data_IF_111285756156
#
_entry.id   IF_111285756156
#
_cell.length_a   1.000
_cell.length_b   1.000
_cell.length_c   1.000
_cell.angle_alpha   90.00
_cell.angle_beta   90.00
_cell.angle_gamma   90.00
#
_symmetry.space_group_name_H-M   'P 1'
#
loop_
_entity.id
_entity.type
_entity.pdbx_description
1 polymer ?
#
# COMPACT_ATOMS: atom_id res chain seq x y z
N UNK A 1 26.96 -0.89 43.99
CA UNK A 1 26.57 0.43 43.38
C UNK A 1 25.32 -0.24 42.01
N UNK A 2 24.53 -0.34 42.31
CA UNK A 2 22.90 -0.55 41.38
C UNK A 2 23.17 0.64 40.32
N UNK A 3 22.96 0.41 39.35
CA UNK A 3 22.82 1.13 38.05
C UNK A 3 20.88 1.16 38.01
N UNK A 4 20.32 2.32 38.57
CA UNK A 4 18.73 2.57 37.91
C UNK A 4 18.73 2.11 36.06
N UNK A 5 17.85 1.08 35.83
CA UNK A 5 17.62 0.96 34.83
C UNK A 5 16.52 1.92 34.17
N UNK A 6 16.82 2.72 33.24
CA UNK A 6 15.76 3.77 32.33
C UNK A 6 15.00 2.91 32.59
N UNK A 7 13.51 3.20 32.76
CA UNK A 7 12.00 2.49 32.60
C UNK A 7 12.26 2.62 30.83
N UNK A 8 11.92 1.49 29.86
CA UNK A 8 11.68 1.90 28.11
C UNK A 8 10.60 2.42 28.32
N UNK A 9 10.20 3.76 28.00
CA UNK A 9 9.17 4.14 27.79
C UNK A 9 8.50 3.65 26.89
N UNK A 10 6.93 3.10 27.20
CA UNK A 10 6.32 2.60 26.15
C UNK A 10 6.04 3.61 24.92
N UNK A 11 6.20 2.37 23.87
CA UNK A 11 6.46 3.12 22.38
C UNK A 11 4.11 3.75 22.72
N UNK A 12 4.22 4.94 22.24
CA UNK A 12 2.48 4.76 22.29
C UNK A 12 2.01 3.86 21.36
N UNK A 13 1.07 3.49 21.78
CA UNK A 13 -0.06 2.62 20.70
C UNK A 13 -0.15 3.80 19.95
N UNK A 14 -0.04 3.55 18.62
CA UNK A 14 -0.86 4.74 17.77
C UNK A 14 -2.11 4.25 17.90
N UNK A 15 -2.91 5.46 17.74
CA UNK A 15 -3.94 5.59 17.68
C UNK A 15 -4.79 5.20 16.23
N UNK A 16 -5.64 4.65 16.17
CA UNK A 16 -6.49 3.66 14.82
C UNK A 16 -6.66 4.32 14.29
N UNK A 17 -6.45 6.12 14.29
CA UNK A 17 -6.54 6.86 13.08
C UNK A 17 -5.85 6.91 12.94
N UNK A 18 -4.23 7.45 13.65
CA UNK A 18 -2.93 7.70 12.88
C UNK A 18 -2.39 6.52 12.02
N UNK A 19 -2.75 4.89 12.62
CA UNK A 19 -2.15 3.51 12.01
C UNK A 19 -3.28 3.94 10.50
N UNK A 20 -4.55 4.11 10.24
CA UNK A 20 -5.14 4.07 9.19
C UNK A 20 -4.46 5.47 8.07
N UNK A 21 -3.97 6.16 8.64
CA UNK A 21 -3.44 7.22 7.82
C UNK A 21 -1.91 6.86 7.57
N UNK A 22 -1.47 6.11 8.45
CA UNK A 22 0.04 5.07 7.77
C UNK A 22 0.38 4.43 7.27
N UNK A 23 -0.95 3.57 6.64
CA UNK A 23 -1.66 3.12 5.83
C UNK A 23 -1.85 3.41 4.24
N UNK A 24 -2.49 4.69 4.60
CA UNK A 24 -3.17 4.93 3.52
C UNK A 24 -2.53 5.95 2.45
N UNK A 25 -1.96 6.62 3.29
CA UNK A 25 -0.37 7.96 2.45
C UNK A 25 0.43 6.95 1.37
N UNK A 26 1.16 5.94 1.89
CA UNK A 26 2.07 5.11 0.97
C UNK A 26 1.26 4.76 -0.29
N UNK A 27 0.05 4.37 -0.23
CA UNK A 27 -0.60 4.30 -1.44
C UNK A 27 -1.11 5.73 -2.35
N UNK A 28 -1.57 6.74 -1.71
CA UNK A 28 -1.59 8.18 -2.68
C UNK A 28 -0.03 8.19 -3.24
N UNK A 29 1.03 8.22 -2.35
CA UNK A 29 2.12 8.87 -2.64
C UNK A 29 2.59 7.98 -4.15
N UNK A 30 2.65 6.48 -4.11
CA UNK A 30 3.14 5.49 -5.18
C UNK A 30 2.14 5.56 -6.35
N UNK A 31 0.47 5.90 -6.04
CA UNK A 31 0.05 6.56 -7.38
C UNK A 31 0.25 7.87 -8.01
N UNK A 32 1.15 8.57 -7.15
CA UNK A 32 1.46 9.87 -7.88
C UNK A 32 2.78 9.73 -8.35
N UNK A 33 3.74 8.71 -7.70
CA UNK A 33 4.70 8.58 -8.59
C UNK A 33 4.41 7.53 -9.60
N UNK A 34 4.06 6.55 -9.52
CA UNK A 34 3.56 5.34 -10.67
C UNK A 34 3.11 6.56 -12.10
N UNK A 35 1.80 7.74 -11.47
CA UNK A 35 1.58 8.48 -12.66
C UNK A 35 2.55 10.14 -13.06
N UNK A 36 3.53 9.68 -12.12
CA UNK A 36 4.77 10.85 -12.16
C UNK A 36 5.39 10.65 -13.44
N UNK A 37 5.72 9.10 -13.36
CA UNK A 37 6.92 8.04 -14.56
C UNK A 37 5.90 8.03 -15.43
N UNK A 38 4.71 8.09 -15.34
CA UNK A 38 3.67 7.36 -16.65
C UNK A 38 4.09 8.65 -17.51
N UNK A 39 3.57 9.50 -17.29
CA UNK A 39 3.42 11.15 -18.13
C UNK A 39 5.17 11.72 -18.67
N UNK A 40 6.05 11.80 -17.55
CA UNK A 40 6.81 12.53 -17.55
C UNK A 40 8.25 11.23 -18.34
N UNK A 41 7.78 10.42 -18.21
CA UNK A 41 8.92 9.35 -17.86
C UNK A 41 9.73 9.20 -17.22
N UNK A 42 10.44 7.98 -17.13
CA UNK A 42 11.48 7.50 -15.67
C UNK A 42 12.73 6.81 -16.12
N UNK A 43 13.85 6.83 -15.68
CA UNK A 43 14.86 6.11 -16.62
C UNK A 43 14.67 4.75 -15.71
N UNK A 44 15.13 3.75 -15.90
CA UNK A 44 14.98 2.07 -15.72
C UNK A 44 14.83 1.87 -14.75
N UNK A 45 15.74 2.78 -13.97
CA UNK A 45 16.30 2.20 -12.65
C UNK A 45 15.13 3.00 -11.20
N UNK A 46 14.95 4.19 -11.44
CA UNK A 46 13.65 4.69 -11.05
C UNK A 46 12.42 3.82 -11.15
N UNK A 47 12.28 3.95 -12.53
CA UNK A 47 10.85 2.80 -13.06
C UNK A 47 10.86 1.25 -12.09
N UNK A 48 11.76 0.80 -11.76
CA UNK A 48 11.66 -0.60 -11.56
C UNK A 48 11.53 -0.41 -10.04
N UNK A 49 12.25 0.59 -9.46
CA UNK A 49 11.98 1.10 -7.41
C UNK A 49 10.44 1.26 -7.53
N UNK A 50 10.34 2.16 -8.42
CA UNK A 50 8.79 2.08 -8.01
C UNK A 50 8.00 1.36 -8.19
N UNK A 51 7.97 0.18 -9.47
CA UNK A 51 7.46 -1.07 -9.38
C UNK A 51 7.65 -1.63 -8.24
N UNK A 52 8.91 -1.95 -7.72
CA UNK A 52 8.84 -2.86 -6.80
C UNK A 52 8.51 -2.47 -5.32
N UNK A 53 8.70 -1.18 -5.43
CA UNK A 53 7.75 -0.59 -3.99
C UNK A 53 6.82 -0.86 -3.78
N UNK A 54 5.73 -0.48 -5.22
CA UNK A 54 4.06 -0.87 -5.48
C UNK A 54 3.95 -2.34 -5.03
N UNK A 55 4.77 -2.91 -5.57
CA UNK A 55 4.52 -4.53 -5.10
C UNK A 55 4.50 -4.90 -3.91
N UNK A 56 5.79 -4.59 -2.89
CA UNK A 56 5.59 -4.59 -1.73
C UNK A 56 4.65 -3.73 -0.95
N UNK A 57 4.05 -2.91 -0.97
CA UNK A 57 3.07 -2.19 -0.67
C UNK A 57 1.85 -3.18 -0.71
N UNK A 58 1.33 -3.73 -1.91
CA UNK A 58 0.43 -4.90 -2.16
C UNK A 58 0.68 -5.85 -1.40
N UNK A 59 1.72 -6.41 -1.06
CA UNK A 59 2.14 -7.62 -0.18
C UNK A 59 2.33 -7.32 1.34
N UNK A 60 2.50 -6.07 1.49
CA UNK A 60 2.28 -5.91 3.08
C UNK A 60 0.93 -5.40 3.03
N UNK A 61 -0.07 -4.85 2.73
CA UNK A 61 -1.30 -4.55 2.87
C UNK A 61 -2.01 -5.63 2.87
N UNK A 62 -2.09 -6.56 1.83
CA UNK A 62 -2.98 -7.58 1.81
C UNK A 62 -2.46 -8.88 3.24
N UNK A 63 -1.45 -8.53 3.56
CA UNK A 63 -1.10 -9.68 4.99
C UNK A 63 -1.11 -8.72 6.10
N UNK A 64 -1.21 -7.82 6.37
CA UNK A 64 -1.37 -6.41 6.98
C UNK A 64 -2.94 -6.06 7.49
N UNK A 65 -3.91 -5.81 6.80
CA UNK A 65 -5.01 -5.40 6.95
C UNK A 65 -6.15 -6.14 7.86
N UNK A 66 -5.77 -7.93 6.95
CA UNK A 66 -6.46 -8.99 7.79
C UNK A 66 -6.48 -9.57 8.62
N UNK A 67 -5.19 -9.19 9.65
CA UNK A 67 -4.36 -9.30 10.95
C UNK A 67 -4.43 -8.45 12.36
N UNK A 68 -4.82 -7.58 10.97
CA UNK A 68 -4.81 -5.87 12.24
C UNK A 68 -6.40 -5.43 12.73
N UNK A 69 -6.92 -5.78 11.27
CA UNK A 69 -8.65 -5.08 11.26
C UNK A 69 -9.65 -6.46 10.67
N UNK A 70 -9.54 -7.57 11.54
CA UNK A 70 -10.33 -8.64 11.35
C UNK A 70 -11.91 -8.87 11.04
N UNK A 71 -12.36 -7.41 12.25
CA UNK A 71 -13.91 -6.76 12.34
C UNK A 71 -14.21 -6.26 10.71
N UNK A 72 -13.16 -5.45 10.29
CA UNK A 72 -13.86 -4.45 9.19
C UNK A 72 -12.94 -5.27 7.49
N UNK A 73 -12.34 -6.16 7.74
CA UNK A 73 -11.99 -7.16 6.72
C UNK A 73 -12.34 -8.41 7.03
N UNK A 74 -13.68 -8.83 5.92
CA UNK A 74 -14.09 -9.79 5.77
C UNK A 74 -13.35 -10.68 4.79
N UNK A 75 -13.44 -12.02 5.29
CA UNK A 75 -12.95 -13.47 4.21
C UNK A 75 -12.69 -13.05 2.91
N UNK A 76 -14.07 -12.57 2.31
CA UNK A 76 -14.24 -12.17 0.94
C UNK A 76 -13.15 -10.98 0.44
N UNK A 77 -13.05 -9.75 1.38
CA UNK A 77 -12.02 -9.05 1.32
C UNK A 77 -10.62 -9.18 1.23
N UNK A 78 -10.30 -10.39 2.30
CA UNK A 78 -8.80 -10.80 2.76
C UNK A 78 -8.01 -11.71 1.08
N UNK A 79 -9.48 -12.42 0.74
CA UNK A 79 -9.41 -12.96 -0.75
C UNK A 79 -8.95 -11.85 -1.52
N UNK A 80 -9.79 -10.71 -2.23
CA UNK A 80 -9.63 -10.27 -2.76
C UNK A 80 -8.25 -9.41 -2.91
N UNK A 81 -7.50 -9.01 -1.80
CA UNK A 81 -6.53 -8.34 -1.59
C UNK A 81 -5.46 -9.42 -2.03
N UNK A 82 -5.44 -10.44 -1.52
CA UNK A 82 -4.78 -11.14 -2.11
C UNK A 82 -4.57 -11.63 -3.47
N UNK A 83 -5.60 -11.79 -4.24
CA UNK A 83 -5.77 -11.84 -5.43
C UNK A 83 -5.22 -10.52 -6.61
N UNK A 84 -5.01 -9.28 -5.65
CA UNK A 84 -4.64 -8.09 -5.66
C UNK A 84 -3.35 -7.95 -6.00
N UNK A 85 -2.60 -8.31 -4.61
CA UNK A 85 -1.15 -8.59 -4.51
C UNK A 85 -0.35 -9.69 -5.61
N UNK A 86 -1.38 -10.76 -5.97
CA UNK A 86 -0.88 -11.80 -6.89
C UNK A 86 -1.14 -10.94 -8.59
N UNK A 87 -1.78 -10.09 -8.47
CA UNK A 87 -2.15 -9.62 -9.84
C UNK A 87 -0.49 -8.62 -9.98
N UNK A 88 -0.54 -8.04 -8.70
CA UNK A 88 1.19 -6.79 -8.58
C UNK A 88 2.22 -7.45 -9.12
N UNK A 89 2.48 -8.51 -8.97
CA UNK A 89 3.65 -9.74 -9.22
C UNK A 89 3.24 -9.31 -10.87
N UNK A 90 2.27 -9.66 -11.72
CA UNK A 90 2.54 -10.04 -12.85
C UNK A 90 2.28 -8.40 -13.73
N UNK A 91 1.89 -7.53 -12.99
CA UNK A 91 2.13 -5.87 -13.06
C UNK A 91 3.55 -5.64 -13.53
N UNK A 92 4.59 -5.92 -12.41
CA UNK A 92 6.00 -5.90 -12.32
C UNK A 92 6.36 -6.75 -13.58
N UNK A 93 6.11 -8.02 -14.22
CA UNK A 93 6.65 -8.24 -15.03
C UNK A 93 6.37 -7.94 -16.10
N UNK A 94 5.06 -7.63 -16.35
CA UNK A 94 4.23 -6.97 -17.92
C UNK A 94 5.17 -5.58 -18.28
N UNK A 95 5.44 -5.09 -17.07
CA UNK A 95 5.88 -3.26 -17.14
C UNK A 95 7.84 -3.50 -16.57
N UNK A 96 8.55 -4.62 -16.65
CA UNK A 96 9.46 -4.71 -16.20
C UNK A 96 10.60 -3.31 -17.24
N UNK A 97 10.47 -3.25 -18.26
CA UNK A 97 11.05 -2.20 -18.75
C UNK A 97 10.62 -1.05 -19.42
N UNK A 98 9.53 -0.57 -18.96
CA UNK A 98 9.13 0.66 -18.49
C UNK A 98 7.33 0.74 -18.86
N UNK A 99 7.01 1.93 -18.46
CA UNK A 99 5.53 2.25 -18.59
C UNK A 99 5.05 2.33 -20.47
N UNK A 100 5.75 2.26 -20.98
CA UNK A 100 5.28 1.80 -22.39
C UNK A 100 4.98 0.76 -23.00
N UNK A 101 5.23 -0.24 -21.90
CA UNK A 101 4.83 -1.28 -22.63
C UNK A 101 3.31 -1.72 -22.57
N UNK A 102 2.64 -0.91 -21.77
CA UNK A 102 1.39 -1.07 -21.58
C UNK A 102 0.96 0.28 -20.69
N UNK A 103 0.86 1.15 -21.38
CA UNK A 103 0.33 2.33 -20.99
C UNK A 103 -1.00 2.24 -20.71
N UNK A 104 -2.42 1.57 -20.52
CA UNK A 104 -3.44 1.18 -19.92
C UNK A 104 -3.26 0.49 -18.85
N UNK A 105 -2.49 -0.75 -18.86
CA UNK A 105 -2.36 -1.26 -17.46
C UNK A 105 -1.40 -0.15 -16.54
N UNK A 106 -0.84 0.73 -16.49
CA UNK A 106 -0.41 1.48 -15.87
C UNK A 106 -1.07 2.55 -14.83
N UNK A 107 -2.04 2.58 -16.35
CA UNK A 107 -2.81 3.93 -15.64
C UNK A 107 -4.20 3.40 -14.64
N UNK A 108 -4.07 2.16 -14.87
CA UNK A 108 -5.45 1.55 -14.04
C UNK A 108 -4.66 0.79 -12.85
N UNK A 109 -3.54 0.62 -12.53
CA UNK A 109 -2.93 0.46 -11.60
C UNK A 109 -2.43 1.90 -10.28
N UNK A 110 -2.33 2.74 -11.18
CA UNK A 110 -2.51 3.80 -10.27
C UNK A 110 -3.92 4.10 -9.64
N UNK A 111 -4.89 3.75 -10.43
CA UNK A 111 -6.45 4.11 -10.16
C UNK A 111 -6.55 2.89 -9.01
N UNK A 112 -6.07 2.16 -9.46
CA UNK A 112 -6.03 0.89 -7.89
C UNK A 112 -5.53 1.16 -6.77
N UNK A 113 -3.94 1.83 -6.96
CA UNK A 113 -3.84 2.45 -5.36
C UNK A 113 -4.40 3.44 -4.84
N UNK A 114 -4.80 4.48 -5.93
CA UNK A 114 -6.13 5.36 -5.25
C UNK A 114 -7.11 4.90 -4.39
N UNK A 115 -7.86 3.69 -4.88
CA UNK A 115 -8.63 3.34 -4.47
C UNK A 115 -8.53 2.69 -2.96
N UNK A 116 -8.01 1.88 -3.31
CA UNK A 116 -7.23 1.32 -1.94
C UNK A 116 -6.60 2.19 -1.07
N UNK A 117 -6.22 3.32 -1.22
CA UNK A 117 -5.99 4.47 -0.19
C UNK A 117 -7.73 4.86 0.20
N UNK A 118 -8.53 5.01 -0.72
CA UNK A 118 -9.95 5.75 -0.18
C UNK A 118 -10.53 4.71 0.54
N UNK A 119 -10.44 2.95 0.09
CA UNK A 119 -10.74 2.09 1.42
C UNK A 119 -10.06 2.02 2.22
N UNK A 120 -9.21 2.67 2.71
CA UNK A 120 -8.09 2.03 3.80
C UNK A 120 -8.79 3.32 4.95
N UNK A 121 -8.74 4.89 4.19
CA UNK A 121 -9.21 6.10 4.87
C UNK A 121 -10.91 6.06 5.30
N UNK A 122 -11.89 5.13 4.48
CA UNK A 122 -13.14 4.95 5.03
C UNK A 122 -13.38 4.29 6.15
N UNK A 123 -12.10 3.54 6.60
CA UNK A 123 -11.84 2.08 8.20
C UNK A 123 -12.06 3.62 9.01
N UNK A 124 -11.57 4.94 8.94
CA UNK A 124 -12.08 5.73 9.71
C UNK A 124 -13.27 6.12 10.40
N UNK A 125 -14.20 5.83 9.37
CA UNK A 125 -15.96 6.28 9.29
C UNK A 125 -16.47 4.99 10.50
N UNK A 126 -15.85 3.70 10.66
CA UNK A 126 -16.18 2.81 10.75
C UNK A 126 -16.34 2.59 12.60
N UNK A 127 -17.28 3.90 12.63
CA UNK A 127 -18.11 3.88 14.11
C UNK A 127 -19.78 4.27 14.79
N UNK A 128 -20.16 4.24 13.38
CA UNK A 128 -21.70 4.21 13.18
C UNK A 128 -22.66 2.93 12.29
N UNK A 129 -23.11 1.91 12.95
CA UNK A 129 -23.61 0.93 12.56
C UNK A 129 -23.93 -0.24 14.03
#
# INVERSE_FOLDING_TARGET
MTMPTKPKTPVPLASREELIDDMALPFLDIAERLEACRLNGADPETWKAVLETNLFLWRFISNFLPKHFDQAVTTETRDLLRRISDFMVKVGVALDEGPQKDPNLIAKVVHLNLNMCDQILAMRAGREG
#
